data_IF_442738350621
#
_entry.id   IF_442738350621
#
_cell.length_a   1.000
_cell.length_b   1.000
_cell.length_c   1.000
_cell.angle_alpha   90.00
_cell.angle_beta   90.00
_cell.angle_gamma   90.00
#
_symmetry.space_group_name_H-M   'P 1'
#
loop_
_entity.id
_entity.type
_entity.pdbx_description
1 polymer ?
#
# COMPACT_ATOMS: atom_id res chain seq x y z
N UNK A 1 -53.23 -50.37 -20.92
CA UNK A 1 -52.29 -49.50 -20.32
C UNK A 1 -52.75 -48.02 -20.32
N UNK A 2 -52.95 -47.33 -19.26
CA UNK A 2 -53.52 -46.04 -19.47
C UNK A 2 -52.56 -45.16 -18.82
N UNK A 3 -52.06 -44.29 -19.93
CA UNK A 3 -50.93 -43.23 -19.48
C UNK A 3 -51.27 -41.85 -19.11
N UNK A 4 -51.52 -41.63 -17.34
CA UNK A 4 -52.06 -40.32 -16.57
C UNK A 4 -50.69 -39.44 -16.51
N UNK A 5 -51.40 -38.67 -17.74
CA UNK A 5 -50.18 -37.47 -18.10
C UNK A 5 -50.49 -36.43 -16.99
N UNK A 6 -49.82 -36.25 -15.23
CA UNK A 6 -50.01 -35.89 -14.58
C UNK A 6 -49.64 -34.21 -15.07
N UNK A 7 -50.58 -33.20 -15.18
CA UNK A 7 -50.24 -31.80 -15.41
C UNK A 7 -50.29 -30.72 -14.19
N UNK A 8 -48.68 -31.10 -13.11
CA UNK A 8 -48.69 -30.85 -12.38
C UNK A 8 -48.32 -28.99 -12.72
N UNK A 9 -49.50 -28.19 -12.34
CA UNK A 9 -49.61 -26.84 -12.67
C UNK A 9 -48.36 -26.13 -12.40
N UNK A 10 -47.78 -25.31 -13.12
CA UNK A 10 -46.00 -24.98 -13.07
C UNK A 10 -46.51 -23.84 -12.53
N UNK A 11 -47.29 -22.77 -12.39
CA UNK A 11 -47.36 -21.87 -11.12
C UNK A 11 -47.91 -22.20 -10.21
N UNK A 12 -48.34 -23.68 -9.72
CA UNK A 12 -48.34 -23.64 -8.14
C UNK A 12 -46.80 -23.56 -7.49
N UNK A 13 -45.72 -24.23 -8.21
CA UNK A 13 -44.81 -24.73 -7.92
C UNK A 13 -44.31 -22.76 -7.73
N UNK A 14 -44.24 -22.09 -8.84
CA UNK A 14 -43.50 -20.78 -8.50
C UNK A 14 -43.82 -20.39 -7.48
N UNK A 15 -45.37 -20.31 -7.01
CA UNK A 15 -45.81 -19.47 -5.85
C UNK A 15 -45.58 -19.93 -4.57
N UNK A 16 -45.40 -21.41 -4.72
CA UNK A 16 -44.84 -21.83 -3.83
C UNK A 16 -43.50 -21.50 -3.15
N UNK A 17 -42.64 -21.63 -4.54
CA UNK A 17 -41.22 -21.13 -4.36
C UNK A 17 -40.70 -19.72 -3.69
N UNK A 18 -41.50 -18.52 -4.76
CA UNK A 18 -41.60 -17.31 -3.69
C UNK A 18 -41.60 -17.81 -2.46
N UNK A 19 -43.54 -17.65 -1.95
CA UNK A 19 -43.66 -17.58 -0.40
C UNK A 19 -42.37 -18.38 0.26
N UNK A 20 -41.53 -18.59 0.26
CA UNK A 20 -40.42 -19.86 0.76
C UNK A 20 -39.03 -18.94 0.78
N UNK A 21 -38.70 -18.04 -0.13
CA UNK A 21 -37.61 -17.45 -0.94
C UNK A 21 -37.83 -16.25 0.09
N UNK A 22 -38.42 -15.84 -0.27
CA UNK A 22 -39.25 -13.81 0.20
C UNK A 22 -38.91 -13.80 1.93
N UNK A 23 -39.31 -15.11 3.06
CA UNK A 23 -39.42 -15.15 4.37
C UNK A 23 -37.99 -15.21 4.66
N UNK A 24 -36.98 -16.04 3.49
CA UNK A 24 -35.56 -16.86 3.68
C UNK A 24 -34.43 -15.31 3.81
N UNK A 25 -35.14 -14.26 2.55
CA UNK A 25 -34.08 -13.02 2.39
C UNK A 25 -34.58 -12.00 3.55
N UNK A 26 -35.46 -12.42 4.24
CA UNK A 26 -35.66 -10.83 4.97
C UNK A 26 -35.28 -11.28 6.26
N UNK A 27 -34.88 -12.88 6.46
CA UNK A 27 -34.37 -13.52 8.01
C UNK A 27 -32.60 -13.35 7.80
N UNK A 28 -32.40 -13.26 6.33
CA UNK A 28 -31.15 -12.41 6.11
C UNK A 28 -30.75 -11.22 5.92
N UNK A 29 -31.45 -10.18 6.68
CA UNK A 29 -31.82 -8.66 5.97
C UNK A 29 -32.16 -8.94 7.70
N UNK A 30 -31.67 -9.08 9.00
CA UNK A 30 -31.20 -8.51 10.06
C UNK A 30 -31.18 -6.79 9.89
N UNK A 31 -31.69 -5.87 10.40
CA UNK A 31 -31.37 -4.79 10.20
C UNK A 31 -30.30 -4.12 11.03
N UNK A 32 -28.64 -4.47 11.25
CA UNK A 32 -27.84 -3.86 12.14
C UNK A 32 -28.39 -2.95 12.78
N UNK A 33 -28.53 -2.70 14.22
CA UNK A 33 -28.76 -1.81 14.71
C UNK A 33 -27.76 -0.81 14.90
N UNK A 34 -28.51 0.61 14.05
CA UNK A 34 -27.56 1.70 13.85
C UNK A 34 -26.00 2.41 14.92
N UNK A 35 -26.56 1.82 15.94
CA UNK A 35 -25.18 2.14 16.97
C UNK A 35 -24.57 0.77 17.20
N UNK A 36 -24.65 0.18 16.52
CA UNK A 36 -23.74 -1.31 16.29
C UNK A 36 -22.38 -1.31 15.20
N UNK A 37 -23.17 0.05 14.01
CA UNK A 37 -22.32 0.41 12.98
C UNK A 37 -20.94 1.32 13.50
N UNK A 38 -21.26 2.20 14.47
CA UNK A 38 -20.72 3.53 14.85
C UNK A 38 -19.46 2.60 15.78
N UNK A 39 -19.80 1.73 16.94
CA UNK A 39 -18.81 0.89 17.18
C UNK A 39 -18.36 0.14 16.78
N UNK A 40 -18.68 -0.65 15.59
CA UNK A 40 -17.88 -1.24 14.34
C UNK A 40 -16.91 -0.51 13.57
N UNK A 41 -17.57 0.80 13.24
CA UNK A 41 -16.40 1.90 12.45
C UNK A 41 -15.43 2.37 13.25
N UNK A 42 -15.65 2.37 14.96
CA UNK A 42 -14.66 3.18 15.70
C UNK A 42 -13.64 2.17 15.88
N UNK A 43 -14.24 0.71 15.97
CA UNK A 43 -13.53 -0.18 16.18
C UNK A 43 -12.24 -1.16 15.14
N UNK A 44 -12.97 -0.47 13.64
CA UNK A 44 -12.38 -0.94 12.52
C UNK A 44 -11.01 -0.02 12.03
N UNK A 45 -10.69 1.65 12.88
CA UNK A 45 -10.12 2.89 12.63
C UNK A 45 -9.05 2.16 13.39
N UNK A 46 -9.76 2.01 14.86
CA UNK A 46 -8.53 1.82 16.09
C UNK A 46 -7.72 0.83 15.64
N UNK A 47 -8.11 -0.39 15.37
CA UNK A 47 -7.39 -1.73 14.37
C UNK A 47 -6.67 -1.21 13.15
N UNK A 48 -7.23 -0.39 12.11
CA UNK A 48 -6.14 -0.19 10.92
C UNK A 48 -5.46 0.93 11.82
N UNK A 49 -5.29 1.48 12.31
CA UNK A 49 -4.23 2.92 13.72
C UNK A 49 -3.31 1.68 13.65
N UNK A 50 -3.02 0.52 14.29
CA UNK A 50 -2.66 -0.04 14.83
C UNK A 50 -1.55 -1.23 13.97
N UNK A 51 -2.27 -1.56 12.65
CA UNK A 51 -1.74 -2.47 11.93
C UNK A 51 -0.78 -1.27 11.44
N UNK A 52 -1.18 0.00 10.61
CA UNK A 52 -0.50 0.56 10.13
C UNK A 52 1.37 1.56 10.71
N UNK A 53 0.48 1.39 12.04
CA UNK A 53 1.64 1.20 12.92
C UNK A 53 3.09 0.52 13.12
N UNK A 54 2.34 -1.23 13.01
CA UNK A 54 3.76 -1.99 13.56
C UNK A 54 3.93 -2.18 12.04
N UNK A 55 3.44 -2.34 10.61
CA UNK A 55 4.38 -1.92 9.01
C UNK A 55 5.60 -0.87 9.35
N UNK A 56 5.42 0.48 9.81
CA UNK A 56 6.11 1.14 9.63
C UNK A 56 7.73 0.95 10.40
N UNK A 57 7.56 0.43 11.65
CA UNK A 57 9.06 -0.05 12.33
C UNK A 57 9.29 -0.85 11.49
N UNK A 58 9.02 -1.32 10.61
CA UNK A 58 9.87 -2.33 9.78
C UNK A 58 10.86 -1.45 8.06
N UNK A 59 9.60 -0.57 7.72
CA UNK A 59 10.17 0.52 6.62
C UNK A 59 11.26 1.40 7.32
N UNK A 60 11.30 1.77 8.60
CA UNK A 60 12.36 2.81 9.34
C UNK A 60 13.59 2.40 8.64
N UNK A 61 14.52 1.61 8.59
CA UNK A 61 15.64 0.95 8.58
C UNK A 61 15.54 0.70 7.05
N UNK A 62 15.11 0.77 6.68
CA UNK A 62 15.04 0.68 5.14
C UNK A 62 15.21 1.79 4.24
N UNK A 63 14.46 2.93 4.74
CA UNK A 63 14.41 4.34 4.50
C UNK A 63 15.58 4.87 4.61
N UNK A 64 16.42 4.90 5.70
CA UNK A 64 17.66 5.01 6.32
C UNK A 64 19.03 4.15 4.86
N UNK A 65 18.58 2.99 4.74
CA UNK A 65 19.19 2.07 3.95
C UNK A 65 19.44 3.34 2.62
N UNK A 66 18.33 3.70 1.97
CA UNK A 66 18.36 4.32 0.52
C UNK A 66 18.46 6.06 0.69
N UNK A 67 18.86 5.93 2.12
CA UNK A 67 19.27 7.52 2.12
C UNK A 67 20.89 7.29 1.68
N UNK A 68 21.82 6.72 2.37
CA UNK A 68 23.08 5.87 1.82
C UNK A 68 23.46 5.48 0.30
N UNK A 69 22.82 5.16 -0.09
CA UNK A 69 23.00 4.45 -1.16
C UNK A 69 22.88 5.89 -2.25
N UNK A 70 21.94 6.89 -1.94
CA UNK A 70 21.73 7.71 -2.72
C UNK A 70 22.81 9.29 -2.72
N UNK A 71 23.71 9.38 -1.19
CA UNK A 71 24.50 9.53 -0.92
C UNK A 71 25.98 9.22 -1.46
N UNK A 72 26.29 7.88 -1.49
CA UNK A 72 27.14 7.46 -2.21
C UNK A 72 27.20 7.59 -3.82
N UNK A 73 26.16 7.76 -4.42
CA UNK A 73 25.77 8.10 -6.23
C UNK A 73 26.19 9.51 -6.19
N UNK A 74 25.87 10.41 -5.49
CA UNK A 74 26.37 12.05 -5.72
C UNK A 74 27.51 12.06 -5.09
N UNK A 75 28.48 11.37 -4.36
CA UNK A 75 29.80 11.51 -4.22
C UNK A 75 30.47 11.33 -5.21
N UNK A 76 30.08 9.80 -6.06
CA UNK A 76 30.95 9.63 -6.94
C UNK A 76 30.94 10.95 -8.27
N UNK A 77 29.21 11.14 -8.14
CA UNK A 77 29.72 12.36 -9.44
C UNK A 77 30.56 13.45 -9.26
N UNK A 78 30.52 14.21 -7.70
CA UNK A 78 31.01 15.21 -7.60
C UNK A 78 32.60 14.73 -7.82
N UNK A 79 32.81 13.77 -6.99
CA UNK A 79 34.47 13.40 -7.39
C UNK A 79 34.83 13.19 -8.22
N UNK A 80 34.30 12.73 -9.50
CA UNK A 80 34.35 12.28 -10.94
C UNK A 80 34.49 13.79 -11.83
N UNK A 81 33.67 14.52 -11.34
CA UNK A 81 34.07 16.29 -11.99
C UNK A 81 35.44 16.91 -11.72
N UNK A 82 35.52 17.01 -10.35
CA UNK A 82 36.78 17.30 -9.79
C UNK A 82 38.44 16.65 -10.70
N UNK A 83 38.27 14.94 -10.15
CA UNK A 83 39.07 14.66 -11.12
C UNK A 83 39.15 15.04 -12.59
N UNK A 84 38.27 15.30 -13.03
CA UNK A 84 38.42 15.51 -14.47
C UNK A 84 38.92 16.74 -14.64
N UNK A 85 38.50 18.01 -13.78
CA UNK A 85 39.40 19.33 -13.88
C UNK A 85 40.32 19.03 -13.63
N UNK A 86 40.95 18.20 -12.42
CA UNK A 86 42.28 18.56 -12.12
C UNK A 86 43.54 17.91 -13.03
N UNK A 87 42.93 16.90 -13.67
CA UNK A 87 43.76 15.80 -15.26
C UNK A 87 42.98 16.33 -16.51
N UNK A 88 43.85 16.86 -16.74
CA UNK A 88 42.80 16.95 -18.04
C UNK A 88 43.90 15.83 -18.88
N UNK A 89 43.98 14.79 -18.68
CA UNK A 89 44.29 13.05 -19.70
C UNK A 89 43.17 12.09 -19.38
N UNK A 90 42.83 12.20 -18.10
CA UNK A 90 41.98 11.49 -17.82
C UNK A 90 40.97 11.21 -18.64
N UNK A 91 40.50 9.22 -18.86
CA UNK A 91 39.69 8.88 -19.69
C UNK A 91 37.77 9.43 -19.08
N UNK A 92 37.62 9.96 -20.49
CA UNK A 92 36.19 11.05 -20.25
C UNK A 92 35.11 10.42 -20.00
N UNK A 93 34.86 8.52 -19.83
CA UNK A 93 33.75 7.79 -19.15
C UNK A 93 33.77 7.29 -18.46
N UNK A 94 34.80 7.29 -17.26
CA UNK A 94 34.38 6.57 -16.12
C UNK A 94 33.48 7.00 -15.48
N UNK A 95 33.62 8.49 -15.24
CA UNK A 95 32.57 9.42 -14.04
C UNK A 95 31.27 9.11 -14.10
N UNK A 96 30.56 9.47 -15.41
CA UNK A 96 29.75 8.87 -16.20
C UNK A 96 28.74 7.95 -15.84
N UNK A 97 29.44 6.80 -16.32
CA UNK A 97 28.61 5.29 -16.20
C UNK A 97 28.70 5.03 -14.65
N UNK A 98 28.64 5.73 -13.33
CA UNK A 98 28.31 5.34 -12.35
C UNK A 98 26.97 5.63 -11.76
N UNK A 99 26.43 7.13 -12.57
CA UNK A 99 25.74 7.71 -11.95
C UNK A 99 24.52 7.17 -12.78
N UNK A 100 24.74 6.80 -14.20
CA UNK A 100 23.47 6.29 -15.15
C UNK A 100 23.07 4.81 -14.15
N UNK A 101 24.08 3.94 -14.49
CA UNK A 101 23.59 2.61 -13.35
C UNK A 101 23.02 2.30 -11.86
N UNK A 102 23.53 2.96 -11.03
CA UNK A 102 22.95 3.27 -9.67
C UNK A 102 21.51 3.52 -9.47
N UNK A 103 21.40 4.94 -10.29
CA UNK A 103 20.13 5.25 -9.72
C UNK A 103 18.82 4.96 -10.47
N UNK A 104 18.98 4.32 -11.42
CA UNK A 104 17.34 3.80 -12.71
C UNK A 104 16.69 2.72 -11.85
N UNK A 105 17.50 1.58 -11.62
CA UNK A 105 16.83 0.03 -11.10
C UNK A 105 16.32 0.72 -9.86
N UNK A 106 17.06 0.69 -8.76
CA UNK A 106 16.47 1.05 -6.99
C UNK A 106 15.51 2.01 -7.24
N UNK A 107 15.28 3.07 -7.73
CA UNK A 107 14.32 4.34 -7.79
C UNK A 107 13.07 3.66 -8.62
N UNK A 108 13.16 2.86 -10.02
CA UNK A 108 12.17 1.85 -10.12
C UNK A 108 11.43 0.53 -9.61
N UNK A 109 12.27 0.26 -8.84
CA UNK A 109 12.07 -0.89 -7.55
C UNK A 109 11.24 -0.23 -6.91
N UNK A 110 11.38 0.78 -5.99
CA UNK A 110 11.31 1.83 -5.05
C UNK A 110 9.40 2.58 -5.67
N UNK A 111 9.59 2.78 -6.49
CA UNK A 111 8.07 3.22 -7.16
C UNK A 111 7.11 1.92 -7.66
N UNK A 112 7.57 1.25 -7.98
CA UNK A 112 7.25 -0.44 -8.28
C UNK A 112 6.51 -0.93 -7.17
N UNK A 113 7.39 -1.18 -5.52
CA UNK A 113 7.53 -1.38 -4.47
C UNK A 113 6.16 -0.79 -3.89
N UNK A 114 6.04 0.81 -4.09
CA UNK A 114 5.33 1.34 -3.49
C UNK A 114 4.23 1.43 -4.05
N UNK A 115 3.89 1.24 -5.23
CA UNK A 115 2.58 1.23 -6.05
C UNK A 115 1.51 0.06 -6.04
N UNK A 116 2.20 -1.19 -5.01
CA UNK A 116 1.80 -1.98 -4.31
C UNK A 116 1.20 -1.57 -3.28
N UNK A 117 -0.50 -1.58 -3.29
CA UNK A 117 -0.65 -1.40 -2.29
C UNK A 117 -0.65 -2.30 -1.20
N UNK A 118 0.28 -1.90 0.00
CA UNK A 118 0.22 -2.79 1.57
C UNK A 118 -0.92 -3.42 1.75
N UNK A 119 -0.87 -4.74 1.32
CA UNK A 119 -2.51 -5.49 1.34
C UNK A 119 -2.86 -5.44 2.63
N UNK A 120 -3.61 -5.09 3.04
CA UNK A 120 -4.46 -5.19 4.28
C UNK A 120 -4.46 -6.71 4.55
N UNK A 121 -3.72 -7.06 6.15
CA UNK A 121 -4.04 -7.73 6.72
C UNK A 121 -5.08 -8.97 6.54
N UNK A 122 -5.21 -10.09 5.71
CA UNK A 122 -6.54 -10.47 5.37
C UNK A 122 -6.92 -11.64 6.27
N UNK A 123 -6.67 -11.96 7.05
CA UNK A 123 -6.77 -12.40 8.34
C UNK A 123 -7.61 -11.96 9.33
N UNK A 124 -7.86 -10.57 9.48
CA UNK A 124 -8.68 -9.79 9.52
C UNK A 124 -9.55 -9.29 9.04
N UNK A 125 -9.48 -9.35 7.89
CA UNK A 125 -11.24 -9.22 6.99
C UNK A 125 -11.94 -10.58 6.80
N UNK A 126 -11.66 -11.58 6.97
CA UNK A 126 -12.43 -13.29 6.79
C UNK A 126 -13.15 -12.85 8.29
N UNK A 127 -14.63 -12.82 7.56
CA UNK A 127 -16.07 -13.11 8.26
C UNK A 127 -16.48 -11.87 9.39
N UNK A 128 -15.88 -11.25 8.56
CA UNK A 128 -16.52 -9.14 9.36
C UNK A 128 -17.79 -8.71 8.19
N UNK A 129 -18.05 -7.71 8.89
CA UNK A 129 -19.41 -7.29 8.45
C UNK A 129 -18.67 -6.70 7.16
N UNK A 130 -19.23 -5.97 6.06
CA UNK A 130 -18.83 -5.18 4.87
C UNK A 130 -18.54 -3.91 5.23
N UNK A 131 -19.48 -3.53 5.50
CA UNK A 131 -19.20 -1.38 6.40
C UNK A 131 -17.73 -1.49 7.49
N UNK A 132 -17.46 -2.81 8.34
CA UNK A 132 -16.27 -2.96 8.95
C UNK A 132 -14.85 -2.92 7.77
N UNK A 133 -14.84 -3.88 7.06
CA UNK A 133 -14.14 -3.76 5.66
C UNK A 133 -13.86 -2.66 5.28
N UNK A 134 -15.20 -1.74 4.48
CA UNK A 134 -14.68 -0.63 3.92
C UNK A 134 -14.19 0.41 4.67
N UNK A 135 -14.76 0.89 6.15
CA UNK A 135 -13.86 1.83 7.00
C UNK A 135 -12.75 1.31 7.42
N UNK A 136 -12.14 0.16 7.95
CA UNK A 136 -11.00 -0.45 7.64
C UNK A 136 -9.91 0.23 6.86
N UNK A 137 -10.42 -0.46 5.55
CA UNK A 137 -9.51 -0.10 4.30
C UNK A 137 -9.47 1.16 3.80
N UNK A 138 -9.90 2.28 3.92
CA UNK A 138 -10.02 3.66 3.72
C UNK A 138 -9.41 4.57 4.84
N UNK A 139 -9.21 3.87 6.19
CA UNK A 139 -8.47 4.05 6.85
C UNK A 139 -6.86 4.24 6.93
N UNK A 140 -7.20 2.60 6.48
CA UNK A 140 -5.69 1.57 6.57
C UNK A 140 -4.42 2.91 5.20
N UNK A 141 -5.29 2.93 4.45
CA UNK A 141 -4.90 3.37 3.09
C UNK A 141 -4.63 5.01 3.36
N UNK A 142 -5.64 5.76 4.34
CA UNK A 142 -5.42 7.05 4.22
C UNK A 142 -4.10 7.22 5.19
N UNK A 143 -4.04 6.81 6.58
CA UNK A 143 -2.75 6.83 7.06
C UNK A 143 -1.44 5.84 6.03
N UNK A 144 -1.75 5.02 5.31
CA UNK A 144 -0.16 4.64 4.85
C UNK A 144 0.07 5.59 3.81
N UNK A 145 -0.61 6.88 3.23
CA UNK A 145 -0.63 7.53 2.15
C UNK A 145 0.20 8.65 3.31
N UNK A 146 -0.14 9.19 4.10
CA UNK A 146 0.26 10.07 5.04
C UNK A 146 1.39 9.75 5.73
N UNK A 147 1.77 8.39 5.73
CA UNK A 147 3.45 7.81 6.05
C UNK A 147 4.14 7.84 5.19
N UNK A 148 3.66 7.66 4.17
CA UNK A 148 4.69 7.36 3.16
C UNK A 148 5.33 8.65 2.80
N UNK A 149 4.02 9.79 2.86
CA UNK A 149 4.65 10.82 2.58
C UNK A 149 5.30 11.77 3.80
N UNK A 150 5.89 11.07 4.78
CA UNK A 150 6.49 11.49 6.17
C UNK A 150 8.18 10.85 5.84
N UNK A 151 7.73 9.49 5.35
CA UNK A 151 8.72 8.65 5.30
C UNK A 151 9.86 9.59 3.96
N UNK A 152 9.01 9.38 2.58
CA UNK A 152 9.75 10.59 1.83
C UNK A 152 9.93 12.04 2.34
N UNK A 153 9.88 12.54 2.91
CA UNK A 153 10.00 13.74 3.33
C UNK A 153 11.46 13.54 4.73
N UNK A 154 11.37 12.78 5.06
CA UNK A 154 12.59 12.70 5.75
C UNK A 154 13.84 11.95 5.19
N UNK A 155 13.85 11.13 4.05
CA UNK A 155 14.69 10.83 3.48
C UNK A 155 15.32 11.85 2.33
N UNK A 156 14.59 12.83 2.13
CA UNK A 156 14.45 13.93 1.29
C UNK A 156 15.48 14.98 2.27
N UNK A 157 15.15 14.65 3.11
CA UNK A 157 15.90 16.04 3.88
C UNK A 157 17.04 15.47 4.76
N UNK A 158 17.10 13.87 5.11
CA UNK A 158 18.50 13.34 5.13
C UNK A 158 19.35 13.59 4.01
N UNK A 159 19.03 13.38 2.57
CA UNK A 159 19.73 13.14 1.50
C UNK A 159 20.49 14.92 1.33
N UNK A 160 19.35 15.93 1.44
CA UNK A 160 20.05 17.22 1.54
C UNK A 160 21.22 17.32 2.51
N UNK A 161 21.00 17.07 3.68
CA UNK A 161 21.48 17.43 4.78
C UNK A 161 23.23 16.52 4.52
N UNK A 162 23.01 15.60 3.93
CA UNK A 162 24.13 15.06 3.87
C UNK A 162 25.01 15.55 2.76
N UNK A 163 24.09 16.00 0.98
CA UNK A 163 24.75 16.57 0.56
C UNK A 163 25.61 18.13 1.09
N UNK A 164 25.02 19.14 1.34
CA UNK A 164 25.34 20.60 2.27
C UNK A 164 26.79 19.68 3.10
N UNK A 165 26.80 18.66 4.42
CA UNK A 165 27.74 18.64 4.98
C UNK A 165 28.75 18.09 4.02
N UNK A 166 28.96 17.51 3.08
CA UNK A 166 29.67 17.22 2.00
C UNK A 166 30.48 18.61 1.40
N UNK A 167 29.57 19.57 0.92
CA UNK A 167 30.16 20.72 0.13
C UNK A 167 30.51 21.59 1.15
N UNK A 168 30.42 21.73 2.61
CA UNK A 168 31.04 22.47 4.12
C UNK A 168 32.69 21.63 4.17
N UNK A 169 33.06 20.74 4.32
CA UNK A 169 34.11 19.89 4.32
C UNK A 169 35.30 20.50 2.86
N UNK A 170 34.63 20.17 1.93
CA UNK A 170 35.97 20.19 0.24
C UNK A 170 34.81 21.88 -0.06
#
# INVERSE_FOLDING_TARGET
MTKIKRHINTGCFLILLLTLVVPLLTFAQEPLAVEDINTLRLQAESDAKKDAGQVMTVLTPFVAGIGSAFAGAMSGLVTGCIASAVSPGAPEGVGCAFVAVGGSPFFLMLVNHYNTPSHPPIERLIGKHPEYVRAYVDTYNKKMRARQLIAASAGAVAGCGIMMGWLYVF
#
